data_IF_410321029066
#
_entry.id   IF_410321029066
#
_cell.length_a   1.000
_cell.length_b   1.000
_cell.length_c   1.000
_cell.angle_alpha   90.00
_cell.angle_beta   90.00
_cell.angle_gamma   90.00
#
_symmetry.space_group_name_H-M   'P 1'
#
loop_
_entity.id
_entity.type
_entity.pdbx_description
1 polymer ?
#
# COMPACT_ATOMS: atom_id res chain seq x y z
N UNK A 1 -20.29 0.59 1.25
CA UNK A 1 -19.10 0.68 2.20
C UNK A 1 -17.72 0.50 1.32
N UNK A 2 -17.00 1.04 1.01
CA UNK A 2 -15.38 1.14 0.29
C UNK A 2 -14.46 0.19 0.31
N UNK A 3 -14.70 -0.87 -0.36
CA UNK A 3 -13.87 -2.01 0.39
C UNK A 3 -12.04 -1.14 -0.19
N UNK A 4 -11.69 -1.43 1.08
CA UNK A 4 -10.48 -0.63 1.45
C UNK A 4 -9.68 -2.28 0.25
N UNK A 5 -8.54 -1.39 -0.69
CA UNK A 5 -7.69 -2.02 -1.87
C UNK A 5 -6.65 -2.45 -1.13
N UNK A 6 -6.04 -3.75 -1.05
CA UNK A 6 -4.67 -3.74 -0.56
C UNK A 6 -3.65 -3.53 -1.68
N UNK A 7 -2.49 -3.50 -1.40
CA UNK A 7 -1.04 -3.43 -2.28
C UNK A 7 -1.42 -4.79 -3.59
N UNK A 8 -1.48 -4.41 -4.75
CA UNK A 8 -2.00 -5.79 -6.10
C UNK A 8 -2.98 -6.13 -5.86
N UNK A 9 -4.15 -5.93 -5.39
CA UNK A 9 -5.49 -6.18 -5.13
C UNK A 9 -5.43 -7.91 -4.76
N UNK A 10 -4.85 -8.54 -4.10
CA UNK A 10 -4.45 -9.79 -3.34
C UNK A 10 -5.69 -10.21 -3.00
N UNK A 11 -5.72 -11.63 -2.93
CA UNK A 11 -6.65 -12.35 -2.00
C UNK A 11 -5.90 -12.79 -0.55
N UNK A 12 -7.14 -12.97 0.08
CA UNK A 12 -6.36 -13.11 1.62
C UNK A 12 -5.77 -13.76 2.01
N UNK A 13 -4.96 -15.27 1.13
CA UNK A 13 -4.13 -16.07 1.48
C UNK A 13 -2.69 -15.33 1.45
N UNK A 14 -2.81 -14.66 0.58
CA UNK A 14 -1.17 -13.61 -0.07
C UNK A 14 -1.97 -11.94 0.66
N UNK A 15 -2.33 -12.05 1.28
CA UNK A 15 -2.67 -10.64 2.22
C UNK A 15 -2.71 -10.60 3.85
N UNK A 16 -2.88 -11.78 4.43
CA UNK A 16 -2.87 -12.15 5.81
C UNK A 16 -1.87 -11.17 6.13
N UNK A 17 -1.80 -10.46 7.40
CA UNK A 17 -0.67 -10.16 8.30
C UNK A 17 0.03 -11.01 9.33
N UNK A 18 -0.53 -12.47 9.62
CA UNK A 18 -0.14 -13.47 10.11
C UNK A 18 1.33 -14.38 9.26
N UNK A 19 0.71 -14.40 8.16
CA UNK A 19 1.49 -15.02 7.07
C UNK A 19 2.74 -14.27 6.40
N UNK A 20 2.12 -12.78 6.90
CA UNK A 20 3.11 -11.82 5.54
C UNK A 20 4.63 -11.56 5.81
N UNK A 21 5.82 -11.88 4.32
CA UNK A 21 6.92 -11.71 4.45
C UNK A 21 7.06 -10.41 4.15
N UNK A 22 5.71 -9.65 3.77
CA UNK A 22 6.36 -8.11 3.13
C UNK A 22 5.15 -7.55 3.78
N UNK A 23 5.88 -6.47 4.42
CA UNK A 23 4.47 -5.02 4.98
C UNK A 23 4.66 -3.99 4.58
N UNK A 24 3.55 -3.34 3.86
CA UNK A 24 3.14 -1.98 2.93
C UNK A 24 2.94 -1.13 4.46
N UNK A 25 3.08 0.21 4.66
CA UNK A 25 2.39 1.40 5.92
C UNK A 25 2.61 2.56 4.96
N UNK A 26 1.15 2.38 4.62
CA UNK A 26 0.75 4.00 3.92
C UNK A 26 0.50 4.79 4.63
N UNK A 27 1.55 6.30 4.39
CA UNK A 27 1.35 7.32 5.14
C UNK A 27 1.39 8.32 4.39
N UNK A 28 -0.06 9.11 4.75
CA UNK A 28 -1.19 10.16 3.66
C UNK A 28 -0.10 11.98 4.30
N UNK A 29 1.06 11.68 4.40
CA UNK A 29 1.76 13.18 4.84
C UNK A 29 1.84 14.48 3.54
N UNK A 30 1.32 15.50 3.92
CA UNK A 30 1.71 16.47 3.40
C UNK A 30 2.03 17.93 4.35
N UNK A 31 2.37 17.76 5.32
CA UNK A 31 2.13 18.61 6.05
C UNK A 31 3.66 20.09 6.11
N UNK A 32 4.36 19.73 5.42
CA UNK A 32 5.34 20.40 4.91
C UNK A 32 5.75 20.99 3.66
N UNK A 33 4.98 20.81 2.09
CA UNK A 33 5.18 21.21 1.56
C UNK A 33 4.72 22.77 0.92
N UNK A 34 5.34 23.27 0.15
CA UNK A 34 5.33 25.04 0.20
C UNK A 34 4.78 25.05 -1.36
N UNK A 35 5.08 23.83 -2.39
CA UNK A 35 4.15 24.45 -3.60
C UNK A 35 3.37 24.05 -4.46
N UNK A 36 3.90 22.51 -4.37
CA UNK A 36 2.45 21.71 -4.46
C UNK A 36 2.21 21.21 -3.62
N UNK A 37 0.47 21.16 -3.23
CA UNK A 37 0.03 19.95 -2.09
C UNK A 37 0.02 18.40 -2.66
N UNK A 38 -0.78 17.47 -2.34
CA UNK A 38 -1.35 16.34 -2.71
C UNK A 38 -0.37 15.14 -2.44
N UNK A 39 0.66 15.16 -1.81
CA UNK A 39 1.21 14.20 -1.07
C UNK A 39 0.55 12.61 -0.45
N UNK A 40 -0.23 13.76 0.41
CA UNK A 40 -1.28 13.12 1.35
C UNK A 40 -2.37 11.96 0.23
N UNK A 41 -2.17 12.16 -1.22
CA UNK A 41 -3.21 11.60 -1.69
C UNK A 41 -2.30 10.69 -2.39
N UNK A 42 -1.03 10.53 -2.31
CA UNK A 42 -0.21 9.50 -2.74
C UNK A 42 -0.13 7.82 -2.41
N UNK A 43 -0.69 7.78 -1.18
CA UNK A 43 -1.51 6.14 -0.46
C UNK A 43 -1.68 5.58 -1.49
N UNK A 44 -3.50 6.45 -1.69
CA UNK A 44 -4.42 6.02 -2.09
C UNK A 44 -4.30 6.00 -3.80
N UNK A 45 -3.97 6.57 -4.17
CA UNK A 45 -3.20 6.42 -5.74
C UNK A 45 -2.22 5.14 -5.82
N UNK A 46 -1.67 5.40 -5.33
CA UNK A 46 -0.23 4.08 -5.19
C UNK A 46 -0.90 2.64 -4.76
N UNK A 47 -2.22 2.56 -3.84
CA UNK A 47 -3.31 1.05 -4.14
C UNK A 47 -3.78 0.78 -4.98
N UNK A 48 -4.50 1.78 -5.79
CA UNK A 48 -5.52 1.82 -7.11
C UNK A 48 -4.79 1.66 -7.93
N UNK A 49 -3.76 2.17 -8.21
CA UNK A 49 -2.35 1.81 -9.44
C UNK A 49 -2.17 0.63 -9.14
N UNK A 50 -1.89 -0.21 -7.85
CA UNK A 50 -1.02 -1.19 -8.19
C UNK A 50 -2.29 -3.03 -8.42
N UNK A 51 -3.66 -2.16 -8.30
CA UNK A 51 -4.19 -3.25 -8.66
C UNK A 51 -4.12 -3.66 -10.33
N UNK A 52 -3.94 -2.82 -11.03
CA UNK A 52 -3.98 -2.75 -12.19
C UNK A 52 -2.30 -3.87 -12.78
N UNK A 53 -1.47 -3.76 -11.92
CA UNK A 53 -0.11 -4.52 -12.21
C UNK A 53 -0.19 -5.84 -12.37
N UNK A 54 0.94 -6.36 -13.22
CA UNK A 54 0.92 -7.97 -13.12
C UNK A 54 1.61 -8.13 -11.87
N UNK A 55 1.27 -9.60 -11.41
CA UNK A 55 1.90 -9.62 -10.09
C UNK A 55 3.43 -10.82 -10.30
N UNK A 56 3.67 -11.38 -11.60
CA UNK A 56 4.48 -11.75 -12.11
C UNK A 56 5.67 -10.48 -12.72
N UNK A 57 7.18 -10.64 -11.65
CA UNK A 57 7.92 -9.98 -11.99
C UNK A 57 9.21 -10.71 -12.86
N UNK A 58 9.28 -9.77 -14.34
CA UNK A 58 10.47 -10.61 -15.40
C UNK A 58 11.93 -10.62 -14.62
N UNK A 59 12.22 -9.75 -14.38
CA UNK A 59 13.69 -9.28 -13.47
C UNK A 59 13.73 -10.48 -12.47
N UNK A 60 13.43 -10.49 -12.02
CA UNK A 60 13.18 -11.48 -11.10
C UNK A 60 13.02 -13.29 -10.93
N UNK A 61 12.46 -13.17 -12.10
CA UNK A 61 11.80 -14.70 -12.26
C UNK A 61 10.64 -14.91 -11.32
N UNK A 62 9.97 -14.40 -10.71
CA UNK A 62 9.08 -14.86 -9.74
C UNK A 62 7.39 -14.17 -9.25
N UNK A 63 7.26 -14.47 -8.49
CA UNK A 63 6.04 -13.94 -8.10
C UNK A 63 5.77 -14.03 -6.46
N UNK A 64 6.36 -12.47 -6.44
CA UNK A 64 6.75 -12.02 -5.52
C UNK A 64 5.61 -11.94 -4.34
N UNK A 65 4.25 -11.88 -4.95
CA UNK A 65 3.05 -11.23 -3.71
C UNK A 65 2.78 -12.65 -3.47
N UNK A 66 3.07 -13.78 -3.38
CA UNK A 66 3.16 -15.55 -3.11
C UNK A 66 4.17 -15.40 -1.83
N UNK A 67 5.09 -14.69 -1.03
CA UNK A 67 6.18 -14.35 -0.09
C UNK A 67 4.82 -13.38 0.92
N UNK A 68 3.48 -13.28 0.38
CA UNK A 68 2.44 -12.57 1.29
C UNK A 68 2.99 -11.01 1.57
N UNK A 69 1.86 -10.01 1.19
CA UNK A 69 1.93 -8.19 1.35
C UNK A 69 0.77 -8.33 1.75
N UNK A 70 1.31 -7.51 3.22
CA UNK A 70 -0.09 -7.12 4.16
C UNK A 70 -0.18 -5.63 4.20
N UNK A 71 -1.36 -5.19 3.87
CA UNK A 71 -0.83 -3.94 3.87
C UNK A 71 -1.53 -3.04 5.05
N UNK A 72 -1.67 -2.39 5.62
CA UNK A 72 -1.83 -1.46 7.41
C UNK A 72 -2.59 -0.77 6.40
N UNK A 73 -3.48 -0.27 7.79
CA UNK A 73 -4.64 1.00 7.46
C UNK A 73 -3.47 2.25 6.87
N UNK A 74 -3.93 2.99 6.60
CA UNK A 74 -3.18 4.11 6.31
C UNK A 74 -2.78 5.40 7.38
N UNK A 75 -1.54 5.64 7.57
CA UNK A 75 -1.72 6.65 8.90
C UNK A 75 -1.64 7.74 8.56
N UNK A 76 -2.97 8.51 8.72
CA UNK A 76 -3.23 10.21 8.71
C UNK A 76 -1.35 10.81 9.12
N UNK A 77 -1.21 12.04 8.40
CA UNK A 77 -0.33 12.95 8.35
C UNK A 77 -0.53 14.14 9.64
N UNK A 78 -1.78 13.89 10.70
CA UNK A 78 -1.63 14.54 10.97
C UNK A 78 -0.62 14.34 12.70
N UNK A 79 -0.37 15.39 13.24
CA UNK A 79 0.93 15.54 13.98
C UNK A 79 -0.40 15.35 15.19
N UNK A 80 -0.51 13.90 15.86
CA UNK A 80 -0.92 13.59 16.98
C UNK A 80 -0.04 14.16 18.68
N UNK A 81 -0.02 15.15 18.80
CA UNK A 81 0.54 15.50 20.13
C UNK A 81 -0.50 14.90 21.36
N UNK A 82 0.25 13.82 21.98
CA UNK A 82 -0.17 12.75 22.64
C UNK A 82 -0.71 13.42 24.27
#
# INVERSE_FOLDING_TARGET
MKESINFGYLPEEYSSAESAGIVIIPVAYDGTSTWMKGADEGPDAIMEASANMELYDIETDCEVYRRGIFTEETIGGDITTR
#
